data_IF_550289609937
#
_entry.id   IF_550289609937
#
_cell.length_a   1.000
_cell.length_b   1.000
_cell.length_c   1.000
_cell.angle_alpha   90.00
_cell.angle_beta   90.00
_cell.angle_gamma   90.00
#
_symmetry.space_group_name_H-M   'P 1'
#
loop_
_entity.id
_entity.type
_entity.pdbx_description
1 polymer ?
#
# COMPACT_ATOMS: atom_id res chain seq x y z
N UNK A 1 -0.30 17.36 -0.02
CA UNK A 1 -0.41 16.34 0.18
C UNK A 1 0.82 15.45 -1.29
N UNK A 2 1.40 14.54 -0.99
CA UNK A 2 2.37 13.84 -1.52
C UNK A 2 1.53 13.42 -3.23
N UNK A 3 2.33 13.55 -4.67
CA UNK A 3 1.76 13.31 -5.69
C UNK A 3 1.40 11.56 -5.49
N UNK A 4 0.64 11.07 -6.16
CA UNK A 4 0.98 9.24 -6.32
C UNK A 4 -0.23 9.13 -7.25
N UNK A 5 0.39 7.69 -8.06
CA UNK A 5 -0.78 7.60 -9.38
C UNK A 5 -2.23 6.63 -8.27
N UNK A 6 -2.49 7.50 -7.57
CA UNK A 6 -4.04 6.99 -6.70
C UNK A 6 -5.48 7.08 -7.34
N UNK A 7 -5.19 7.69 -8.36
CA UNK A 7 -6.54 7.61 -9.80
C UNK A 7 -6.54 6.42 -10.07
N UNK A 8 -5.19 5.67 -10.86
CA UNK A 8 -5.34 4.39 -11.21
C UNK A 8 -4.77 3.37 -10.35
N UNK A 9 -4.91 3.77 -9.41
CA UNK A 9 -4.46 2.40 -8.06
C UNK A 9 -5.93 2.06 -7.57
N UNK A 10 -6.82 3.15 -7.18
CA UNK A 10 -8.40 3.36 -7.11
C UNK A 10 -9.46 2.60 -7.91
N UNK A 11 -8.90 2.95 -9.10
CA UNK A 11 -9.80 2.31 -10.29
C UNK A 11 -9.24 0.22 -10.57
N UNK A 12 -8.36 0.23 -10.09
CA UNK A 12 -8.25 -1.10 -9.84
C UNK A 12 -8.62 -2.14 -8.94
N UNK A 13 -8.19 -1.25 -7.81
CA UNK A 13 -9.17 -1.60 -6.79
C UNK A 13 -10.83 -1.73 -6.65
N UNK A 14 -11.24 -0.73 -7.43
CA UNK A 14 -12.77 -0.72 -7.78
C UNK A 14 -13.20 -2.03 -8.45
N UNK A 15 -12.28 -2.15 -9.60
CA UNK A 15 -12.37 -3.29 -10.67
C UNK A 15 -11.93 -4.57 -9.65
N UNK A 16 -11.10 -4.92 -8.70
CA UNK A 16 -10.69 -6.19 -7.75
C UNK A 16 -12.24 -6.36 -7.00
N UNK A 17 -12.61 -5.60 -6.19
CA UNK A 17 -13.60 -5.46 -5.77
C UNK A 17 -14.84 -5.70 -5.82
N UNK A 18 -15.13 -5.94 -7.34
CA UNK A 18 -16.19 -6.58 -8.16
C UNK A 18 -15.60 -8.41 -8.01
N UNK A 19 -14.99 -8.79 -7.76
CA UNK A 19 -14.08 -10.29 -8.30
C UNK A 19 -14.44 -11.41 -6.69
N UNK A 20 -15.38 -12.15 -7.49
CA UNK A 20 -15.34 -13.65 -6.01
C UNK A 20 -14.04 -14.22 -5.81
N UNK A 21 -13.97 -14.02 -4.45
CA UNK A 21 -12.73 -14.49 -3.84
C UNK A 21 -12.78 -16.18 -4.08
N UNK A 22 -13.78 -16.44 -4.07
CA UNK A 22 -13.97 -18.08 -4.04
C UNK A 22 -13.65 -19.06 -5.18
N UNK A 23 -13.76 -18.32 -6.41
CA UNK A 23 -13.46 -18.50 -8.21
C UNK A 23 -12.14 -19.39 -8.09
N UNK A 24 -12.32 -20.70 -8.88
CA UNK A 24 -10.68 -20.98 -9.24
C UNK A 24 -9.77 -20.05 -9.72
N UNK A 25 -8.51 -19.76 -9.40
CA UNK A 25 -7.76 -18.81 -10.34
C UNK A 25 -7.81 -17.54 -9.90
N UNK A 26 -8.51 -17.13 -8.57
CA UNK A 26 -8.48 -15.19 -8.27
C UNK A 26 -7.38 -15.17 -7.65
N UNK A 27 -6.45 -15.86 -6.86
CA UNK A 27 -4.80 -15.40 -6.27
C UNK A 27 -4.21 -15.02 -7.43
N UNK A 28 -3.90 -15.91 -8.81
CA UNK A 28 -3.22 -15.84 -10.11
C UNK A 28 -3.91 -14.32 -11.04
N UNK A 29 -5.13 -14.24 -10.88
CA UNK A 29 -5.60 -13.00 -11.00
C UNK A 29 -5.21 -11.96 -10.30
N UNK A 30 -5.15 -11.68 -8.94
CA UNK A 30 -5.23 -10.76 -7.99
C UNK A 30 -3.71 -10.55 -8.22
N UNK A 31 -2.41 -11.37 -8.29
CA UNK A 31 -1.39 -11.37 -8.47
C UNK A 31 -0.71 -10.78 -9.57
N UNK A 32 -1.51 -10.98 -10.65
CA UNK A 32 -1.08 -9.47 -12.05
C UNK A 32 -1.84 -8.63 -11.66
N UNK A 33 -2.92 -7.99 -11.10
CA UNK A 33 -3.40 -6.46 -10.97
C UNK A 33 -2.36 -6.29 -10.00
N UNK A 34 -2.17 -7.03 -8.79
CA UNK A 34 -0.89 -6.23 -8.01
C UNK A 34 0.23 -6.05 -8.62
N UNK A 35 0.80 -7.06 -9.54
CA UNK A 35 2.30 -6.47 -10.43
C UNK A 35 1.85 -5.55 -11.15
N UNK A 36 0.85 -5.17 -11.85
CA UNK A 36 0.62 -3.67 -12.30
C UNK A 36 0.21 -2.46 -11.25
N UNK A 37 -0.35 -2.55 -10.09
CA UNK A 37 -0.47 -1.24 -9.00
C UNK A 37 1.13 -1.09 -8.85
N UNK A 38 1.98 -2.07 -8.38
CA UNK A 38 3.21 -2.02 -7.91
C UNK A 38 3.98 -1.49 -8.98
N UNK A 39 4.15 -1.40 -10.43
CA UNK A 39 4.54 -0.98 -11.21
C UNK A 39 4.33 0.52 -11.64
N UNK A 40 2.68 0.93 -11.34
CA UNK A 40 2.66 2.09 -11.09
C UNK A 40 2.97 2.78 -10.65
N UNK A 41 3.09 2.51 -8.81
CA UNK A 41 4.06 2.87 -8.08
C UNK A 41 5.51 3.10 -7.91
N UNK A 42 6.19 2.14 -8.56
CA UNK A 42 7.49 2.59 -8.58
C UNK A 42 7.67 3.32 -9.65
N UNK A 43 7.08 3.52 -10.66
CA UNK A 43 6.95 4.52 -11.80
C UNK A 43 6.50 6.37 -11.31
N UNK A 44 6.64 6.23 -10.10
CA UNK A 44 6.72 7.80 -9.12
C UNK A 44 7.79 7.60 -8.81
N UNK A 45 8.25 9.16 -8.79
CA UNK A 45 9.47 9.83 -8.00
C UNK A 45 9.77 9.57 -6.41
N UNK A 46 8.40 9.24 -6.34
CA UNK A 46 8.25 9.28 -4.41
C UNK A 46 8.00 7.94 -4.34
N UNK A 47 8.39 6.95 -4.72
CA UNK A 47 8.32 5.54 -4.69
C UNK A 47 9.49 5.30 -3.70
N UNK A 48 9.59 4.55 -2.45
CA UNK A 48 10.19 4.36 -1.55
C UNK A 48 10.70 5.37 -0.65
N UNK A 49 9.69 6.87 -1.02
CA UNK A 49 9.97 7.76 -0.06
C UNK A 49 9.17 7.87 1.08
N UNK A 50 9.10 9.22 1.89
CA UNK A 50 8.75 9.19 2.96
C UNK A 50 7.93 10.35 2.80
N UNK A 51 6.51 10.18 2.67
CA UNK A 51 5.47 11.47 2.20
C UNK A 51 4.24 11.41 3.04
N UNK A 52 3.28 12.27 2.26
CA UNK A 52 1.83 12.10 2.98
C UNK A 52 1.21 11.76 2.04
N UNK A 53 1.04 10.47 1.33
CA UNK A 53 0.07 9.50 0.30
C UNK A 53 -1.17 9.66 0.73
N UNK A 54 -2.10 10.07 0.12
CA UNK A 54 -3.91 10.11 0.09
C UNK A 54 -4.13 8.71 0.29
N UNK A 55 -4.59 8.17 1.13
CA UNK A 55 -5.56 6.77 1.26
C UNK A 55 -5.05 6.20 2.37
N UNK A 56 -5.69 5.86 3.34
CA UNK A 56 -5.45 5.35 4.80
C UNK A 56 -6.35 4.98 5.21
N UNK A 57 -6.51 3.93 6.43
CA UNK A 57 -7.69 3.85 7.62
C UNK A 57 -8.99 3.40 7.28
N UNK A 58 -8.78 2.67 6.14
CA UNK A 58 -10.03 2.37 5.32
C UNK A 58 -10.87 3.53 4.51
N UNK A 59 -10.41 4.71 4.57
CA UNK A 59 -10.66 5.53 3.92
C UNK A 59 -9.67 5.63 2.32
N UNK A 60 -10.13 6.38 1.43
CA UNK A 60 -9.92 6.69 0.41
C UNK A 60 -9.17 8.03 -0.11
N UNK A 61 -9.51 8.66 1.17
CA UNK A 61 -9.91 10.21 0.82
C UNK A 61 -9.66 10.58 2.39
N UNK A 62 -8.85 12.51 2.20
CA UNK A 62 -8.98 12.99 3.34
C UNK A 62 -7.72 12.37 5.10
N UNK A 63 -7.57 11.13 4.87
CA UNK A 63 -6.40 10.12 5.31
C UNK A 63 -5.23 10.26 4.61
N UNK A 64 -4.22 9.82 5.24
CA UNK A 64 -2.70 9.82 4.43
C UNK A 64 -1.71 8.86 5.11
N UNK A 65 -1.40 8.45 4.16
CA UNK A 65 0.13 7.24 5.06
C UNK A 65 1.14 7.67 4.52
N UNK A 66 2.49 7.23 5.16
CA UNK A 66 3.51 7.83 5.11
C UNK A 66 4.52 7.36 4.05
N UNK A 67 3.99 5.86 3.68
CA UNK A 67 4.36 5.62 2.50
C UNK A 67 3.51 4.68 1.15
N UNK A 68 4.23 5.12 0.03
CA UNK A 68 3.35 4.90 -1.16
C UNK A 68 2.95 3.32 -0.94
N UNK A 69 3.96 2.54 -0.92
CA UNK A 69 3.63 0.68 -0.58
C UNK A 69 4.28 0.38 1.07
N UNK A 70 3.56 -0.46 1.64
CA UNK A 70 3.68 -0.75 3.10
C UNK A 70 3.08 -1.76 3.67
N UNK A 71 3.51 -2.81 3.82
CA UNK A 71 3.19 -3.79 5.15
C UNK A 71 1.28 -4.07 5.23
N UNK A 72 1.58 -2.82 5.85
CA UNK A 72 0.65 -2.28 6.64
C UNK A 72 -0.48 -1.65 5.73
N UNK A 73 -0.48 -1.42 4.70
CA UNK A 73 -1.15 -0.75 3.09
C UNK A 73 -1.39 -2.04 2.69
N UNK A 74 -1.05 -2.59 1.85
CA UNK A 74 -1.33 -3.81 1.11
C UNK A 74 -1.06 -5.61 1.74
N UNK A 75 -1.78 -6.05 1.09
CA UNK A 75 -1.57 -7.68 1.83
C UNK A 75 0.03 -8.17 0.94
N UNK A 76 0.90 -7.12 0.30
CA UNK A 76 1.89 -7.42 -0.06
C UNK A 76 2.98 -7.92 0.85
N UNK A 77 4.50 -8.48 0.39
CA UNK A 77 5.39 -8.92 0.53
C UNK A 77 6.74 -7.89 0.57
N UNK A 78 6.09 -6.52 0.90
CA UNK A 78 7.01 -5.24 0.75
C UNK A 78 7.15 -5.14 2.29
N UNK A 79 8.52 -4.26 2.38
CA UNK A 79 8.98 -4.24 3.73
C UNK A 79 7.74 -3.29 4.40
N UNK A 80 8.27 -2.99 5.64
CA UNK A 80 7.29 -1.47 6.37
C UNK A 80 8.16 -0.45 5.56
N UNK A 81 7.10 0.84 5.52
CA UNK A 81 8.05 1.64 5.27
C UNK A 81 8.59 1.81 6.23
N UNK A 82 9.80 3.53 6.28
CA UNK A 82 10.48 3.55 7.36
C UNK A 82 9.99 4.58 8.26
N UNK A 83 8.83 5.05 8.43
CA UNK A 83 7.84 5.48 9.80
C UNK A 83 7.38 4.53 10.47
N UNK A 84 6.78 3.11 9.63
CA UNK A 84 6.41 2.04 10.53
C UNK A 84 7.39 0.52 11.31
N UNK A 85 8.89 1.36 10.44
CA UNK A 85 9.59 0.80 10.60
C UNK A 85 10.53 0.93 12.18
N UNK A 86 10.44 2.30 12.37
CA UNK A 86 10.85 3.36 13.07
C UNK A 86 9.88 2.82 14.51
N UNK A 87 8.45 2.79 14.06
CA UNK A 87 7.47 3.29 15.16
C UNK A 87 7.67 1.71 15.93
N UNK A 88 7.97 0.71 14.69
CA UNK A 88 8.14 -0.61 15.57
C UNK A 88 9.57 -0.82 16.35
N UNK A 89 10.20 -0.09 16.13
CA UNK A 89 11.71 -0.17 17.03
C UNK A 89 11.42 0.29 18.30
N UNK A 90 10.95 1.85 18.72
CA UNK A 90 10.39 2.53 19.41
C UNK A 90 9.42 1.64 20.19
N UNK A 91 8.80 0.82 20.28
CA UNK A 91 7.75 -0.13 20.55
C UNK A 91 8.75 -1.16 21.37
N UNK A 92 9.28 -1.99 20.45
CA UNK A 92 10.44 -3.08 21.17
C UNK A 92 11.18 -2.34 21.87
N UNK A 93 11.87 -1.05 21.75
CA UNK A 93 12.86 -0.63 22.78
C UNK A 93 11.84 -0.13 24.14
N UNK A 94 10.88 0.68 24.42
CA UNK A 94 9.98 0.88 24.97
C UNK A 94 10.04 -0.42 26.47
N UNK A 95 9.92 -1.87 25.68
CA UNK A 95 9.87 -2.88 26.70
C UNK A 95 10.94 -3.72 26.67
N UNK A 96 12.28 -2.97 25.87
CA UNK A 96 13.71 -3.70 26.26
C UNK A 96 14.98 -2.87 26.93
N UNK A 97 14.40 -1.66 26.71
CA UNK A 97 15.13 -0.71 27.66
C UNK A 97 14.41 0.29 28.62
#
# INVERSE_FOLDING_TARGET
>A
PTPWPKAKFDSLEAVRATWDRSKPGYYEKWAKLRAEQVKAMQASPYYGKVGAFEGAGYSSRGLYRPGMDCRMFSLSLAPFDPVCAAAIERVIRFYSE
#
